data_IF_874813065819
#
_entry.id   IF_874813065819
#
_cell.length_a   1.000
_cell.length_b   1.000
_cell.length_c   1.000
_cell.angle_alpha   90.00
_cell.angle_beta   90.00
_cell.angle_gamma   90.00
#
_symmetry.space_group_name_H-M   'P 1'
#
loop_
_entity.id
_entity.type
_entity.pdbx_description
1 polymer ?
#
# COMPACT_ATOMS: atom_id res chain seq x y z
N UNK A 1 31.45 -0.32 3.50
CA UNK A 1 30.89 1.28 3.73
C UNK A 1 30.15 2.31 3.67
N UNK A 2 28.77 2.19 3.85
CA UNK A 2 27.89 2.91 2.99
C UNK A 2 28.27 4.22 3.24
N UNK A 3 27.75 4.69 2.05
CA UNK A 3 27.88 6.46 1.57
C UNK A 3 26.70 7.03 1.24
N UNK A 4 27.18 8.43 1.71
CA UNK A 4 25.97 9.35 2.16
C UNK A 4 24.75 9.05 0.84
N UNK A 5 25.15 9.05 -0.43
CA UNK A 5 24.11 8.29 -1.63
C UNK A 5 23.59 7.75 -1.29
N UNK A 6 24.19 6.37 -0.83
CA UNK A 6 23.40 4.65 -0.54
C UNK A 6 22.15 5.01 0.50
N UNK A 7 22.58 5.86 1.71
CA UNK A 7 22.24 6.22 2.87
C UNK A 7 20.88 6.82 2.46
N UNK A 8 21.08 7.94 1.23
CA UNK A 8 19.76 8.59 0.67
C UNK A 8 18.95 7.87 -0.11
N UNK A 9 19.23 6.88 -0.66
CA UNK A 9 18.50 6.13 -2.05
C UNK A 9 18.13 5.46 -1.26
N UNK A 10 18.20 4.78 0.08
CA UNK A 10 17.62 3.94 1.29
C UNK A 10 16.59 4.24 1.72
N UNK A 11 16.17 5.75 2.49
CA UNK A 11 15.44 6.75 3.16
C UNK A 11 14.21 6.97 1.50
N UNK A 12 14.65 6.98 0.30
CA UNK A 12 13.71 7.77 -0.64
C UNK A 12 13.01 6.48 -0.90
N UNK A 13 13.74 5.29 -0.96
CA UNK A 13 13.15 3.70 -1.35
C UNK A 13 12.12 3.50 -0.30
N UNK A 14 12.32 3.86 1.22
CA UNK A 14 11.35 3.44 2.49
C UNK A 14 10.12 4.63 2.35
N UNK A 15 10.12 5.35 1.52
CA UNK A 15 9.40 6.61 1.62
C UNK A 15 9.29 7.83 2.02
N UNK A 16 10.34 7.58 3.68
CA UNK A 16 10.33 8.38 4.44
C UNK A 16 11.07 9.75 4.43
N UNK A 17 10.26 10.71 5.13
CA UNK A 17 11.03 12.22 5.09
C UNK A 17 12.18 11.61 6.35
N UNK A 18 13.09 12.86 5.69
CA UNK A 18 14.10 13.30 6.75
C UNK A 18 13.92 12.95 8.06
N UNK A 19 12.98 13.80 8.74
CA UNK A 19 12.15 13.66 10.10
C UNK A 19 11.78 12.04 10.51
N UNK A 20 11.00 11.64 9.40
CA UNK A 20 10.28 10.00 9.81
C UNK A 20 11.37 8.78 10.05
N UNK A 21 12.45 9.07 9.16
CA UNK A 21 13.91 8.38 9.45
C UNK A 21 14.32 8.87 10.70
N UNK A 22 14.89 9.87 10.92
CA UNK A 22 15.30 10.31 11.88
C UNK A 22 14.47 9.72 13.62
N UNK A 23 13.33 9.84 13.22
CA UNK A 23 12.57 8.83 14.52
C UNK A 23 12.63 7.25 14.53
N UNK A 24 12.68 6.74 13.16
CA UNK A 24 13.08 5.19 13.03
C UNK A 24 14.53 4.99 13.62
N UNK A 25 15.29 5.78 13.32
CA UNK A 25 16.16 5.87 14.20
C UNK A 25 17.08 6.18 15.05
N UNK A 26 15.99 6.56 15.97
CA UNK A 26 16.14 7.50 17.11
C UNK A 26 17.50 8.74 17.14
N UNK A 27 17.49 9.13 16.29
CA UNK A 27 18.68 10.00 16.34
C UNK A 27 17.45 11.74 15.88
N UNK A 28 18.13 12.81 15.46
CA UNK A 28 17.60 14.24 14.98
C UNK A 28 17.54 14.27 13.28
N UNK A 29 16.87 14.89 12.96
CA UNK A 29 16.78 15.55 11.72
C UNK A 29 17.64 15.78 11.02
N UNK A 30 18.52 17.00 11.70
CA UNK A 30 19.70 17.26 11.47
C UNK A 30 21.11 16.50 11.44
N UNK A 31 21.24 15.26 12.10
CA UNK A 31 21.73 14.27 11.98
C UNK A 31 21.41 13.72 10.87
N UNK A 32 20.62 12.83 10.07
CA UNK A 32 20.19 12.27 8.64
C UNK A 32 20.52 13.19 7.71
N UNK A 33 20.25 14.78 7.67
CA UNK A 33 20.30 15.80 6.58
C UNK A 33 21.91 15.63 6.73
N UNK A 34 22.88 15.91 7.87
CA UNK A 34 24.52 15.32 7.57
C UNK A 34 24.88 14.29 7.27
N UNK A 35 24.09 13.22 7.14
CA UNK A 35 24.68 11.96 6.34
C UNK A 35 24.64 12.00 5.25
N UNK A 36 23.35 12.53 4.78
CA UNK A 36 22.75 12.25 3.85
C UNK A 36 23.98 13.52 2.49
N UNK A 37 24.18 14.52 3.33
CA UNK A 37 25.30 15.93 2.65
C UNK A 37 26.80 15.09 2.85
N UNK A 38 27.14 13.98 3.27
CA UNK A 38 28.26 13.41 3.82
C UNK A 38 29.13 14.60 4.55
N UNK A 39 28.58 15.23 5.38
CA UNK A 39 28.91 16.07 6.37
C UNK A 39 29.34 15.32 7.44
N UNK A 40 28.67 14.22 7.95
CA UNK A 40 29.27 13.17 9.12
C UNK A 40 29.30 11.51 8.77
N UNK A 41 29.96 11.09 8.72
CA UNK A 41 30.27 9.94 8.62
C UNK A 41 29.21 8.70 9.37
N UNK A 42 28.51 8.05 8.39
CA UNK A 42 27.59 7.02 9.07
C UNK A 42 28.27 5.90 9.94
N UNK A 43 28.32 5.59 11.19
CA UNK A 43 28.50 4.66 12.03
C UNK A 43 28.38 3.66 11.39
N UNK A 44 28.67 2.61 11.75
CA UNK A 44 28.15 1.30 11.83
C UNK A 44 26.98 1.00 12.27
N UNK A 45 26.68 1.37 13.40
CA UNK A 45 25.18 1.55 14.16
C UNK A 45 24.21 1.54 13.63
N UNK A 46 24.25 3.21 13.01
CA UNK A 46 23.54 3.51 12.07
C UNK A 46 23.50 2.78 10.59
N UNK A 47 24.62 2.34 9.70
CA UNK A 47 24.13 1.66 9.09
C UNK A 47 23.48 0.13 9.25
N UNK A 48 23.81 -0.26 10.51
CA UNK A 48 22.95 -1.60 10.29
C UNK A 48 21.54 -1.22 10.58
N UNK A 49 20.99 0.21 11.38
CA UNK A 49 19.55 0.31 11.57
C UNK A 49 19.13 0.73 10.51
N UNK A 50 19.33 1.36 9.73
CA UNK A 50 19.20 2.20 8.37
C UNK A 50 18.67 0.42 7.43
N UNK A 51 19.75 -0.53 7.47
CA UNK A 51 19.59 -1.52 6.75
C UNK A 51 18.32 -2.15 7.27
N UNK A 52 18.39 -2.52 8.18
CA UNK A 52 16.84 -3.37 9.00
C UNK A 52 16.18 -3.02 9.12
N UNK A 53 15.59 -1.38 8.95
CA UNK A 53 14.85 -0.74 8.45
C UNK A 53 14.35 -1.07 6.66
N UNK A 54 15.40 -1.12 5.83
CA UNK A 54 15.33 -1.48 4.78
C UNK A 54 14.79 -2.93 4.72
N UNK A 55 15.01 -3.69 5.28
CA UNK A 55 14.83 -5.13 4.97
C UNK A 55 13.32 -5.49 5.81
N UNK A 56 13.05 -4.25 6.27
CA UNK A 56 11.69 -4.45 7.34
C UNK A 56 10.43 -4.59 5.82
N UNK A 57 10.22 -5.87 5.88
CA UNK A 57 8.93 -6.18 4.82
C UNK A 57 7.86 -6.27 4.84
N UNK A 58 7.18 -5.88 6.39
CA UNK A 58 6.53 -5.91 6.90
C UNK A 58 5.44 -4.51 6.95
N UNK A 59 4.02 -5.23 6.64
CA UNK A 59 3.00 -4.17 6.15
C UNK A 59 1.81 -4.34 7.18
N UNK A 60 1.05 -3.68 7.79
CA UNK A 60 -0.40 -3.53 8.47
C UNK A 60 -1.16 -4.72 7.82
N UNK A 61 -2.14 -5.73 7.94
CA UNK A 61 -3.06 -6.10 7.68
C UNK A 61 -4.13 -5.25 8.26
N UNK A 62 -4.96 -4.63 7.20
CA UNK A 62 -5.57 -3.72 7.40
C UNK A 62 -7.35 -4.38 7.79
N UNK A 63 -7.22 -5.39 6.89
CA UNK A 63 -8.60 -5.71 7.47
C UNK A 63 -9.03 -6.84 6.00
N UNK A 64 -10.46 -7.56 5.93
CA UNK A 64 -10.73 -8.06 5.33
C UNK A 64 -11.87 -7.45 3.90
N UNK A 65 -11.52 -7.07 2.43
CA UNK A 65 -12.54 -6.48 1.51
C UNK A 65 -12.97 -7.12 1.05
N UNK A 66 -14.69 -7.63 1.09
CA UNK A 66 -15.78 -7.82 0.40
C UNK A 66 -16.03 -7.02 -0.49
N UNK A 67 -17.13 -7.11 -1.49
CA UNK A 67 -17.74 -6.28 -2.26
C UNK A 67 -18.82 -6.40 -1.56
N UNK A 68 -19.61 -4.89 -1.72
CA UNK A 68 -20.98 -4.67 -0.69
C UNK A 68 -20.97 -4.68 0.76
N UNK A 69 -19.75 -5.11 1.50
CA UNK A 69 -19.69 -4.90 2.96
C UNK A 69 -18.49 -3.82 3.53
N UNK A 70 -18.89 -3.21 4.67
CA UNK A 70 -17.51 -2.76 5.72
C UNK A 70 -16.32 -3.46 5.45
N UNK A 71 -14.80 -2.71 5.29
CA UNK A 71 -13.85 -3.40 5.85
C UNK A 71 -14.33 -3.80 7.15
N UNK A 72 -13.85 -4.96 7.34
CA UNK A 72 -13.71 -6.11 8.77
C UNK A 72 -12.47 -5.71 9.53
N UNK A 73 -12.57 -4.91 10.12
CA UNK A 73 -10.97 -4.87 11.10
C UNK A 73 -10.73 -6.40 11.18
N UNK A 74 -9.20 -6.12 11.35
CA UNK A 74 -8.62 -7.40 12.24
C UNK A 74 -8.69 -6.96 13.69
N UNK A 75 -9.15 -7.66 14.32
CA UNK A 75 -9.13 -7.89 15.80
C UNK A 75 -8.02 -7.94 16.66
N UNK A 76 -6.80 -8.79 15.75
CA UNK A 76 -5.30 -8.09 16.28
C UNK A 76 -4.51 -7.95 14.98
N UNK A 77 -3.58 -7.15 15.65
CA UNK A 77 -2.19 -6.22 15.02
C UNK A 77 -1.77 -7.32 13.95
N UNK A 78 -1.83 -7.42 12.98
CA UNK A 78 -1.45 -9.02 12.00
C UNK A 78 -0.83 -7.80 11.00
N UNK A 79 0.53 -8.32 11.21
CA UNK A 79 1.64 -8.18 9.81
C UNK A 79 1.84 -9.13 8.74
N UNK A 80 1.92 -8.55 7.56
CA UNK A 80 1.77 -9.15 6.63
C UNK A 80 3.66 -9.24 5.52
N UNK A 81 4.35 -9.94 5.62
CA UNK A 81 5.34 -10.15 4.94
C UNK A 81 5.01 -9.58 3.69
N UNK A 82 6.23 -8.58 2.84
CA UNK A 82 5.81 -8.71 1.21
C UNK A 82 7.35 -8.57 0.82
N UNK A 83 7.14 -8.73 -0.66
CA UNK A 83 8.40 -8.10 -1.08
C UNK A 83 8.62 -6.98 -1.34
N UNK A 84 10.09 -6.52 -0.97
CA UNK A 84 10.62 -5.01 -0.97
C UNK A 84 10.04 -4.17 -2.47
N UNK A 85 10.19 -4.61 -3.06
CA UNK A 85 9.62 -3.66 -4.49
C UNK A 85 8.25 -3.62 -4.65
N UNK A 86 7.36 -4.06 -3.76
CA UNK A 86 5.66 -3.64 -3.80
C UNK A 86 5.60 -2.34 -2.27
N UNK A 87 6.88 -2.40 -1.67
CA UNK A 87 6.82 -1.06 -0.79
C UNK A 87 7.71 0.15 -1.74
N UNK A 88 6.22 0.93 -1.87
CA UNK A 88 6.69 2.18 -2.62
C UNK A 88 6.78 3.50 -1.81
N UNK A 89 6.64 4.61 -2.50
CA UNK A 89 6.51 6.30 -1.42
C UNK A 89 5.27 5.82 -0.75
N UNK A 90 5.12 6.05 0.27
CA UNK A 90 4.24 6.35 1.31
C UNK A 90 3.39 5.02 2.17
N UNK A 91 2.58 5.13 2.91
CA UNK A 91 1.76 3.82 3.78
C UNK A 91 1.40 2.84 2.98
N UNK A 92 1.54 1.91 3.00
CA UNK A 92 1.20 1.13 2.79
C UNK A 92 0.69 -0.36 3.55
N UNK A 93 -0.37 -0.86 2.62
CA UNK A 93 -1.37 -1.85 4.23
C UNK A 93 -1.65 -2.86 2.60
N UNK A 94 -2.49 -3.87 3.43
CA UNK A 94 -3.25 -5.54 2.98
C UNK A 94 -4.24 -5.47 3.37
N UNK A 95 -4.36 -6.33 2.77
CA UNK A 95 -6.31 -6.74 2.56
C UNK A 95 -6.57 -7.77 2.05
N UNK A 96 -7.22 -8.64 3.03
CA UNK A 96 -7.77 -10.26 2.50
C UNK A 96 -8.67 -9.61 1.61
N UNK A 97 -8.53 -10.40 0.82
CA UNK A 97 -9.97 -10.37 -0.47
C UNK A 97 -11.30 -11.47 0.01
N UNK A 98 -11.99 -11.02 -0.10
CA UNK A 98 -13.28 -11.84 0.07
C UNK A 98 -14.07 -11.59 -1.36
N UNK A 99 -14.77 -12.81 -2.08
CA UNK A 99 -15.69 -12.41 -3.25
C UNK A 99 -14.57 -12.19 -4.80
N UNK A 100 -15.39 -12.42 -6.17
CA UNK A 100 -14.64 -13.11 -7.28
C UNK A 100 -14.63 -11.94 -7.87
N UNK A 101 -15.28 -10.37 -7.67
CA UNK A 101 -15.13 -9.16 -8.83
C UNK A 101 -14.16 -8.80 -9.69
N UNK A 102 -12.63 -9.55 -9.05
CA UNK A 102 -11.77 -9.39 -9.89
C UNK A 102 -10.91 -10.63 -10.16
N UNK A 103 -11.39 -11.45 -10.82
CA UNK A 103 -11.11 -12.57 -10.95
C UNK A 103 -10.53 -13.18 -12.49
N UNK A 104 -10.85 -12.05 -13.16
CA UNK A 104 -10.52 -11.99 -14.73
C UNK A 104 -9.02 -11.43 -15.00
N UNK A 105 -8.89 -10.57 -13.80
CA UNK A 105 -7.56 -9.64 -13.12
C UNK A 105 -6.48 -10.55 -12.82
N UNK A 106 -6.63 -11.67 -12.41
CA UNK A 106 -6.27 -12.83 -11.61
C UNK A 106 -6.47 -12.18 -9.73
N UNK A 107 -7.11 -11.56 -9.49
CA UNK A 107 -7.05 -11.86 -7.79
C UNK A 107 -8.38 -12.24 -7.09
N UNK A 108 -7.93 -13.39 -6.65
CA UNK A 108 -8.99 -14.50 -6.35
C UNK A 108 -9.27 -14.19 -4.73
N UNK A 109 -10.43 -14.53 -4.07
CA UNK A 109 -10.81 -14.91 -3.25
C UNK A 109 -9.51 -15.43 -2.22
N UNK A 110 -9.25 -15.42 -1.27
CA UNK A 110 -8.13 -15.71 -0.30
C UNK A 110 -6.53 -14.75 -0.43
N UNK A 111 -6.54 -14.41 -1.29
CA UNK A 111 -5.45 -13.54 -2.26
C UNK A 111 -5.45 -12.51 -1.21
N UNK A 112 -3.95 -11.68 -0.78
CA UNK A 112 -3.33 -10.56 -0.32
C UNK A 112 -3.15 -9.19 -0.75
N UNK A 113 -4.25 -8.59 -0.98
CA UNK A 113 -3.47 -7.75 -1.52
C UNK A 113 -2.66 -6.41 -1.18
N UNK A 114 -2.16 -6.38 -1.62
CA UNK A 114 -0.68 -4.80 -1.30
C UNK A 114 -1.42 -3.40 -1.88
N UNK A 115 -1.25 -2.78 -0.85
CA UNK A 115 -2.32 -1.31 -1.44
C UNK A 115 -1.50 -0.13 -1.13
N UNK A 116 -1.22 0.96 -2.41
CA UNK A 116 -0.59 2.09 -1.35
C UNK A 116 -1.50 2.85 -1.22
N UNK A 117 -1.38 3.30 0.18
CA UNK A 117 -2.49 4.45 0.62
C UNK A 117 -2.26 5.88 -0.34
N UNK A 118 -3.66 6.21 -0.73
CA UNK A 118 -3.47 7.87 -1.50
C UNK A 118 -5.57 7.57 -1.56
N UNK A 119 -5.48 8.72 -2.15
CA UNK A 119 -6.92 9.21 -1.80
C UNK A 119 -6.95 9.89 -4.06
N UNK A 120 -6.08 9.37 -4.47
CA UNK A 120 -6.42 9.95 -5.97
C UNK A 120 -6.48 8.62 -6.87
N UNK A 121 -6.50 8.62 -7.67
CA UNK A 121 -6.19 7.41 -8.52
C UNK A 121 -6.63 7.33 -10.00
N UNK A 122 -5.81 7.29 -11.01
CA UNK A 122 -5.94 7.58 -12.64
C UNK A 122 -6.54 6.52 -13.38
N UNK A 123 -7.59 6.89 -14.23
CA UNK A 123 -7.95 5.63 -14.98
C UNK A 123 -7.56 4.38 -15.38
N UNK A 124 -7.82 3.49 -15.04
CA UNK A 124 -7.69 2.22 -15.26
C UNK A 124 -6.95 1.50 -14.06
N UNK A 125 -6.67 1.86 -13.44
CA UNK A 125 -5.64 1.47 -11.94
C UNK A 125 -6.60 1.09 -10.98
N UNK A 126 -6.42 -0.41 -10.70
CA UNK A 126 -7.10 -0.93 -9.39
C UNK A 126 -6.89 -0.43 -8.12
N UNK A 127 -8.28 -0.19 -7.45
CA UNK A 127 -8.35 1.14 -6.26
C UNK A 127 -9.24 -0.08 -5.58
N UNK A 128 -9.09 0.30 -4.15
CA UNK A 128 -9.43 -0.43 -2.86
C UNK A 128 -10.31 1.06 -2.73
N UNK A 129 -11.75 1.47 -2.86
CA UNK A 129 -12.65 2.00 -2.67
C UNK A 129 -13.75 1.97 -1.35
N UNK A 130 -14.31 3.03 -0.73
CA UNK A 130 -15.45 3.01 -0.44
C UNK A 130 -16.45 3.73 -0.56
N UNK A 131 -17.69 3.12 -1.22
CA UNK A 131 -19.09 3.52 -1.61
C UNK A 131 -19.77 3.26 -0.36
N UNK A 132 -20.55 4.44 0.25
CA UNK A 132 -21.78 4.35 1.10
C UNK A 132 -20.77 3.64 2.32
N UNK A 133 -19.71 3.64 2.68
CA UNK A 133 -19.01 2.57 3.98
C UNK A 133 -18.66 1.40 3.42
N UNK A 134 -19.32 0.36 2.44
CA UNK A 134 -19.04 -0.04 1.88
C UNK A 134 -17.44 -0.48 0.86
N UNK A 135 -16.56 -1.40 1.36
CA UNK A 135 -14.98 -1.51 0.61
C UNK A 135 -15.59 -2.38 -0.63
N UNK A 136 -14.54 -2.19 -1.04
CA UNK A 136 -14.54 -2.29 -2.59
C UNK A 136 -13.41 -2.36 -3.50
N UNK A 137 -12.76 -4.22 -4.52
CA UNK A 137 -11.82 -3.43 -5.31
C UNK A 137 -12.70 -3.21 -6.59
N UNK A 138 -12.02 -2.94 -7.61
CA UNK A 138 -12.71 -2.19 -8.97
C UNK A 138 -11.17 -1.90 -9.68
N UNK A 139 -11.68 -1.68 -11.38
CA UNK A 139 -10.72 -0.45 -11.75
C UNK A 139 -11.99 0.46 -12.40
N UNK A 140 -10.92 1.63 -11.43
CA UNK A 140 -11.78 2.82 -11.61
C UNK A 140 -11.23 3.55 -12.92
N UNK A 141 -12.72 3.87 -13.31
CA UNK A 141 -12.65 4.96 -14.35
C UNK A 141 -13.52 6.76 -13.75
N UNK A 142 -12.52 7.54 -14.36
CA UNK A 142 -13.20 8.86 -14.10
C UNK A 142 -13.50 9.52 -15.38
N UNK A 143 -14.80 10.10 -15.36
CA UNK A 143 -15.28 10.60 -16.34
C UNK A 143 -15.71 11.95 -16.17
N UNK A 144 -15.90 12.82 -17.63
CA UNK A 144 -16.41 14.38 -17.15
C UNK A 144 -17.84 14.63 -16.01
N UNK A 145 -18.36 13.70 -15.55
CA UNK A 145 -19.90 13.72 -14.85
C UNK A 145 -20.30 12.71 -13.83
N UNK A 146 -19.15 11.16 -14.06
CA UNK A 146 -19.64 10.72 -12.78
C UNK A 146 -17.97 9.46 -13.43
N UNK A 147 -18.28 8.51 -12.13
CA UNK A 147 -16.71 7.91 -11.78
C UNK A 147 -17.89 6.61 -12.07
N UNK A 148 -16.93 5.55 -12.46
CA UNK A 148 -17.25 4.21 -12.67
C UNK A 148 -16.23 3.26 -12.02
N UNK A 149 -16.75 1.98 -11.46
CA UNK A 149 -15.80 0.91 -10.90
C UNK A 149 -16.14 -0.51 -11.84
N UNK A 150 -15.35 -0.54 -12.38
CA UNK A 150 -15.61 -1.65 -13.11
C UNK A 150 -15.03 -3.26 -12.69
N UNK A 151 -15.73 -4.31 -12.32
CA UNK A 151 -15.13 -5.33 -11.93
C UNK A 151 -14.24 -5.86 -13.96
N UNK A 152 -13.55 -6.81 -12.92
CA UNK A 152 -12.70 -7.86 -13.73
C UNK A 152 -13.32 -9.18 -13.59
N UNK A 153 -15.10 -8.85 -14.19
CA UNK A 153 -15.63 -10.45 -13.81
C UNK A 153 -16.96 -10.57 -15.18
N UNK A 154 -17.07 -10.98 -16.06
CA UNK A 154 -17.85 -10.72 -17.27
C UNK A 154 -19.52 -10.94 -16.75
N UNK A 155 -19.62 -11.73 -15.11
CA UNK A 155 -20.77 -12.08 -14.53
C UNK A 155 -21.49 -10.90 -14.08
N UNK A 156 -20.66 -10.00 -13.68
CA UNK A 156 -20.57 -8.26 -13.18
C UNK A 156 -20.83 -7.43 -13.84
N UNK A 157 -21.88 -6.25 -13.46
CA UNK A 157 -21.68 -4.87 -14.13
C UNK A 157 -20.53 -3.58 -13.61
N UNK A 158 -20.68 -2.79 -13.99
CA UNK A 158 -19.83 -1.73 -13.56
C UNK A 158 -20.69 -0.99 -12.50
N UNK A 159 -20.13 -0.58 -11.72
CA UNK A 159 -20.60 0.28 -10.52
C UNK A 159 -20.63 1.74 -11.25
N UNK A 160 -22.01 2.81 -11.14
CA UNK A 160 -21.52 4.24 -11.39
C UNK A 160 -21.85 4.32 -9.84
N UNK A 161 -20.64 5.57 -9.54
CA UNK A 161 -20.83 6.59 -8.83
C UNK A 161 -21.88 8.02 -9.21
N UNK A 162 -22.71 7.94 -8.20
CA UNK A 162 -23.58 9.15 -8.56
C UNK A 162 -23.16 10.20 -7.48
N UNK A 163 -23.66 11.49 -7.44
CA UNK A 163 -23.28 12.58 -6.58
C UNK A 163 -24.31 11.96 -5.23
N UNK A 164 -25.13 11.15 -5.07
CA UNK A 164 -25.62 10.94 -4.17
C UNK A 164 -24.67 9.94 -3.22
N UNK A 165 -23.72 8.94 -3.37
CA UNK A 165 -22.80 7.98 -2.90
C UNK A 165 -22.08 9.21 -2.17
N UNK A 166 -21.75 8.76 -1.23
CA UNK A 166 -20.40 8.65 -0.08
C UNK A 166 -19.22 7.82 -0.80
N UNK A 167 -18.27 8.65 -1.26
CA UNK A 167 -17.35 7.59 -2.22
C UNK A 167 -15.95 8.38 -1.79
N UNK A 168 -15.03 7.52 -1.57
CA UNK A 168 -13.31 8.01 -1.71
C UNK A 168 -12.74 6.58 -1.71
N UNK A 169 -11.59 7.00 -2.09
CA UNK A 169 -10.55 6.12 -2.47
C UNK A 169 -9.51 5.98 -1.38
N UNK A 170 -9.38 4.83 -0.73
CA UNK A 170 -8.62 4.11 0.34
C UNK A 170 -7.07 4.04 -0.24
N UNK A 171 -7.04 3.30 -1.76
CA UNK A 171 -5.57 3.41 -2.02
C UNK A 171 -5.83 2.68 -3.30
N UNK A 172 -4.35 2.78 -4.05
CA UNK A 172 -3.89 2.06 -5.41
C UNK A 172 -3.81 0.70 -5.21
N UNK A 173 -3.93 -0.41 -6.20
CA UNK A 173 -3.22 -1.61 -5.85
C UNK A 173 -1.78 -1.95 -6.44
N UNK A 174 -0.80 -2.59 -5.58
CA UNK A 174 0.06 -2.35 -6.08
C UNK A 174 1.20 -3.74 -6.19
N UNK A 175 0.22 -4.72 -5.46
CA UNK A 175 0.23 -6.13 -5.90
C UNK A 175 -0.46 -7.13 -4.97
N UNK A 176 -0.23 -8.25 -5.77
CA UNK A 176 -1.17 -9.60 -5.27
C UNK A 176 0.20 -10.53 -4.48
N UNK A 177 -0.44 -10.90 -3.42
CA UNK A 177 0.07 -12.22 -2.61
C UNK A 177 -0.51 -13.29 -2.32
N UNK A 178 -0.40 -14.32 -2.91
CA UNK A 178 -0.88 -15.60 -2.85
C UNK A 178 -0.27 -16.76 -2.37
N UNK A 179 -0.61 -17.33 -1.47
CA UNK A 179 -0.27 -18.26 -0.85
C UNK A 179 -0.79 -19.41 -1.35
N UNK A 180 0.05 -20.53 -2.07
CA UNK A 180 -0.62 -21.35 -2.52
C UNK A 180 -0.15 -23.00 -1.59
N UNK A 181 -0.49 -23.16 -1.05
CA UNK A 181 -0.39 -24.78 0.35
C UNK A 181 -0.74 -25.36 -1.27
N UNK A 182 -0.20 -26.47 -0.98
CA UNK A 182 -0.23 -27.60 -1.98
C UNK A 182 -0.96 -28.33 -0.94
N UNK A 183 -2.09 -28.90 -1.62
CA UNK A 183 -2.89 -30.12 -0.95
C UNK A 183 -2.41 -31.44 -0.98
#
# INVERSE_FOLDING_TARGET
>A
MMTSSEFRQIREQLGLTQEQLAAALRTTRVSVARYESGMRRISGAVQVAITQLANRTQIPMAGVVAAGLPIEPVTQSEWVEVPPGMLGRGETFALRVKGESMIEDGILPGDLVVVRKQATAHNGQTVVALVNREATIKTYFKHARHIELHPANAAMKPFVVTPEDQFSIEGVLVGVIRHCENA
#
